data_IF_331453295811
#
_entry.id   IF_331453295811
#
_cell.length_a   1.000
_cell.length_b   1.000
_cell.length_c   1.000
_cell.angle_alpha   90.00
_cell.angle_beta   90.00
_cell.angle_gamma   90.00
#
_symmetry.space_group_name_H-M   'P 1'
#
loop_
_entity.id
_entity.type
_entity.pdbx_description
1 polymer ?
#
# COMPACT_ATOMS: atom_id res chain seq x y z
N UNK A 1 0.70 25.44 35.11
CA UNK A 1 0.75 25.14 34.42
C UNK A 1 0.61 23.60 34.35
N UNK A 2 0.07 22.85 34.31
CA UNK A 2 -0.13 21.39 34.33
C UNK A 2 0.63 20.98 32.90
N UNK A 3 1.88 20.45 32.95
CA UNK A 3 2.27 19.43 31.98
C UNK A 3 1.38 18.35 31.53
N UNK A 4 0.52 18.19 30.32
CA UNK A 4 -0.14 17.18 30.05
C UNK A 4 0.88 15.93 29.94
N UNK A 5 1.71 14.63 30.43
CA UNK A 5 1.71 13.66 29.79
C UNK A 5 1.35 12.78 29.34
N UNK A 6 1.15 13.20 27.94
CA UNK A 6 0.18 12.64 27.15
C UNK A 6 0.69 10.56 27.41
N UNK A 7 0.13 10.26 27.90
CA UNK A 7 0.63 8.99 27.99
C UNK A 7 0.54 7.93 26.67
N UNK A 8 1.62 7.90 25.66
CA UNK A 8 1.39 6.98 24.71
C UNK A 8 0.75 5.77 25.27
N UNK A 9 -0.37 5.61 24.55
CA UNK A 9 -0.92 3.51 25.29
C UNK A 9 -0.48 2.85 24.84
N UNK A 10 0.78 2.32 25.79
CA UNK A 10 1.42 0.96 25.09
C UNK A 10 0.45 0.04 24.68
N UNK A 11 0.11 -0.53 23.75
CA UNK A 11 -0.30 -1.49 22.79
C UNK A 11 -0.52 -2.63 24.19
N UNK A 12 -1.99 -2.73 23.79
CA UNK A 12 -2.40 -3.56 24.39
C UNK A 12 -2.29 -5.10 23.76
N UNK A 13 -1.32 -5.91 24.78
CA UNK A 13 -0.32 -7.45 24.63
C UNK A 13 -1.81 -8.61 24.72
N UNK A 14 -2.82 -7.99 25.21
CA UNK A 14 -3.80 -9.39 25.88
C UNK A 14 -4.82 -9.61 24.89
N UNK A 15 -5.26 -8.89 23.91
CA UNK A 15 -5.81 -9.74 22.94
C UNK A 15 -4.63 -10.66 22.10
N UNK A 16 -5.58 -11.48 22.05
CA UNK A 16 -5.77 -12.60 21.25
C UNK A 16 -5.84 -12.05 19.88
N UNK A 17 -4.77 -11.10 19.05
CA UNK A 17 -5.28 -10.39 17.55
C UNK A 17 -5.38 -12.25 16.41
N UNK A 18 -6.66 -11.80 15.74
CA UNK A 18 -6.94 -12.69 15.16
C UNK A 18 -5.23 -13.03 14.04
N UNK A 19 -4.91 -13.64 13.66
CA UNK A 19 -3.81 -13.77 12.45
C UNK A 19 -3.66 -12.99 10.98
N UNK A 20 -3.21 -11.86 10.69
CA UNK A 20 -2.87 -11.14 10.37
C UNK A 20 -3.13 -12.12 9.10
N UNK A 21 -3.89 -12.02 8.33
CA UNK A 21 -3.93 -12.39 6.59
C UNK A 21 -2.54 -12.18 5.66
N UNK A 22 -1.71 -11.28 5.74
CA UNK A 22 -0.85 -10.52 5.41
C UNK A 22 0.69 -11.16 6.25
N UNK A 23 0.59 -11.42 7.43
CA UNK A 23 1.87 -11.30 8.22
C UNK A 23 3.07 -12.29 7.42
N UNK A 24 2.94 -13.33 6.76
CA UNK A 24 3.42 -13.95 6.19
C UNK A 24 4.13 -13.40 4.76
N UNK A 25 3.54 -12.65 4.10
CA UNK A 25 3.51 -11.89 3.06
C UNK A 25 4.98 -10.27 3.32
N UNK A 26 4.12 -10.34 4.72
CA UNK A 26 5.11 -8.85 4.87
C UNK A 26 6.48 -9.82 5.89
N UNK A 27 6.58 -10.67 6.39
CA UNK A 27 7.73 -11.54 6.34
C UNK A 27 8.64 -11.11 5.18
N UNK A 28 7.94 -12.10 4.06
CA UNK A 28 9.03 -12.22 2.88
C UNK A 28 9.30 -10.89 2.47
N UNK A 29 8.45 -10.25 2.60
CA UNK A 29 9.09 -8.85 1.61
C UNK A 29 9.81 -8.04 2.39
N UNK A 30 9.57 -7.88 3.52
CA UNK A 30 11.15 -7.34 4.38
C UNK A 30 12.24 -8.03 4.88
N UNK A 31 11.59 -9.51 4.33
CA UNK A 31 13.20 -10.53 4.08
C UNK A 31 13.35 -9.86 2.90
N UNK A 32 13.38 -9.62 1.87
CA UNK A 32 13.39 -9.38 0.01
C UNK A 32 14.19 -8.19 0.68
N UNK A 33 13.91 -7.10 1.14
CA UNK A 33 14.30 -5.83 1.30
C UNK A 33 15.49 -5.65 2.62
N UNK A 34 15.91 -6.68 2.57
CA UNK A 34 17.32 -6.57 3.62
C UNK A 34 17.40 -7.05 5.10
N UNK A 35 15.90 -7.30 5.35
CA UNK A 35 15.73 -7.26 6.92
C UNK A 35 15.05 -5.97 7.60
N UNK A 36 14.80 -5.31 6.66
CA UNK A 36 14.29 -3.26 7.22
C UNK A 36 13.17 -3.20 6.69
N UNK A 37 12.11 -3.05 8.01
CA UNK A 37 10.40 -3.06 7.44
C UNK A 37 10.19 -1.46 6.99
N UNK A 38 11.73 -0.52 6.95
CA UNK A 38 11.24 0.70 6.61
C UNK A 38 11.44 0.69 5.15
N UNK A 39 12.41 -0.27 4.25
CA UNK A 39 12.68 -0.29 3.08
C UNK A 39 11.85 -1.33 2.54
N UNK A 40 11.16 -2.00 2.94
CA UNK A 40 10.15 -2.81 2.79
C UNK A 40 8.61 -2.27 2.35
N UNK A 41 8.81 -0.97 3.37
CA UNK A 41 7.61 0.06 2.97
C UNK A 41 7.85 0.97 1.92
N UNK A 42 8.92 1.37 2.10
CA UNK A 42 8.89 2.44 1.06
C UNK A 42 8.79 1.80 -0.76
N UNK A 43 9.59 0.18 -0.87
CA UNK A 43 9.20 -0.75 -1.87
C UNK A 43 8.00 -0.72 -2.13
N UNK A 44 6.92 -1.05 -1.25
CA UNK A 44 6.05 -0.76 -1.18
C UNK A 44 4.91 -0.11 -1.76
N UNK A 45 5.60 1.36 -1.42
CA UNK A 45 4.74 2.56 -1.77
C UNK A 45 5.54 2.51 -3.67
N UNK A 46 6.08 2.59 -3.90
CA UNK A 46 6.73 2.92 -5.09
C UNK A 46 5.78 1.76 -5.99
N UNK A 47 5.67 0.50 -6.06
CA UNK A 47 5.21 -0.43 -6.51
C UNK A 47 3.53 -0.18 -6.63
N UNK A 48 2.84 0.54 -5.58
CA UNK A 48 1.85 1.05 -5.49
C UNK A 48 1.56 2.46 -6.66
N UNK A 49 2.32 2.77 -6.38
CA UNK A 49 2.57 4.38 -7.92
C UNK A 49 3.20 4.17 -9.10
N UNK A 50 3.95 2.41 -9.52
CA UNK A 50 3.61 2.19 -10.34
C UNK A 50 2.52 1.37 -10.93
N UNK A 51 1.51 0.80 -10.31
CA UNK A 51 0.41 0.12 -10.52
C UNK A 51 -0.57 1.51 -10.49
N UNK A 52 -0.80 2.49 -10.14
CA UNK A 52 -1.51 3.29 -10.25
C UNK A 52 -1.34 4.20 -11.22
N UNK A 53 0.11 4.63 -12.03
CA UNK A 53 0.20 4.95 -13.36
C UNK A 53 0.21 4.07 -14.84
N UNK A 54 -0.27 2.53 -13.92
CA UNK A 54 -0.62 1.64 -15.31
C UNK A 54 -1.98 1.51 -15.35
N UNK A 55 -2.71 1.54 -14.47
CA UNK A 55 -4.27 1.81 -14.51
C UNK A 55 -4.16 3.25 -15.44
N UNK A 56 -3.92 4.14 -15.32
CA UNK A 56 -4.39 5.81 -14.93
C UNK A 56 -3.66 5.57 -16.90
N UNK A 57 -3.16 5.27 -17.32
CA UNK A 57 -2.50 4.59 -18.76
C UNK A 57 -3.50 3.71 -19.68
N UNK A 58 -3.58 3.07 -19.30
CA UNK A 58 -4.79 1.57 -19.42
C UNK A 58 -6.11 2.75 -19.55
N UNK A 59 -6.83 2.94 -18.82
CA UNK A 59 -7.80 4.01 -18.96
C UNK A 59 -7.78 5.11 -19.79
N UNK A 60 -7.17 5.69 -20.09
CA UNK A 60 -7.05 6.56 -21.22
C UNK A 60 -6.50 5.73 -22.30
N UNK A 61 -5.79 4.93 -22.84
CA UNK A 61 -5.94 4.40 -23.72
C UNK A 61 -7.31 3.34 -24.35
N UNK A 62 -7.79 3.16 -23.21
CA UNK A 62 -9.43 2.46 -22.99
C UNK A 62 -10.23 3.91 -23.66
N UNK A 63 -10.29 4.86 -23.21
CA UNK A 63 -11.32 6.45 -23.32
C UNK A 63 -11.09 6.37 -24.83
N UNK A 64 -9.63 6.35 -25.52
CA UNK A 64 -9.54 6.96 -26.59
C UNK A 64 -9.62 5.91 -27.34
N UNK A 65 -10.01 4.64 -27.42
CA UNK A 65 -10.49 3.74 -28.20
C UNK A 65 -11.95 3.99 -28.25
N UNK A 66 -12.53 4.41 -26.95
CA UNK A 66 -13.93 4.45 -27.01
C UNK A 66 -14.69 6.00 -28.27
N UNK A 67 -13.69 6.92 -27.76
CA UNK A 67 -13.72 7.84 -29.12
C UNK A 67 -13.62 7.93 -30.14
N UNK A 68 -12.78 7.12 -30.81
CA UNK A 68 -12.57 6.61 -32.20
C UNK A 68 -13.35 5.58 -32.85
N UNK A 69 -14.02 4.46 -31.99
CA UNK A 69 -15.51 3.93 -32.51
C UNK A 69 -16.56 4.46 -32.41
N UNK A 70 -17.14 5.53 -31.28
CA UNK A 70 -17.53 6.71 -31.95
C UNK A 70 -18.02 7.90 -32.88
N UNK A 71 -16.70 8.25 -33.16
CA UNK A 71 -16.39 8.92 -34.49
C UNK A 71 -16.42 7.90 -36.00
N UNK A 72 -16.48 6.94 -35.58
CA UNK A 72 -16.46 5.80 -37.04
C UNK A 72 -18.08 5.45 -37.51
N UNK A 73 -19.24 5.87 -36.86
CA UNK A 73 -21.00 5.73 -36.80
C UNK A 73 -21.04 6.95 -37.67
#
# INVERSE_FOLDING_TARGET
MESMERAVQKPDTTRVREPDPYDVAASEIIEACGGDPHNAVVALLGERDYLVGRIEALEASVSWGFVRAGEAR
#
